data_IF_318902387514
#
_entry.id   IF_318902387514
#
_cell.length_a   1.000
_cell.length_b   1.000
_cell.length_c   1.000
_cell.angle_alpha   90.00
_cell.angle_beta   90.00
_cell.angle_gamma   90.00
#
_symmetry.space_group_name_H-M   'P 1'
#
loop_
_entity.id
_entity.type
_entity.pdbx_description
1 polymer ?
#
# COMPACT_ATOMS: atom_id res chain seq x y z
N UNK A 1 13.55 -28.53 -1.01
CA UNK A 1 12.23 -27.67 -1.65
C UNK A 1 11.90 -27.26 -0.16
N UNK A 2 11.68 -26.98 0.69
CA UNK A 2 10.94 -26.08 1.74
C UNK A 2 9.96 -25.79 0.69
N UNK A 3 8.48 -26.53 0.68
CA UNK A 3 7.25 -25.97 0.33
C UNK A 3 7.05 -25.04 1.46
N UNK A 4 7.75 -23.43 1.34
CA UNK A 4 6.58 -22.86 2.28
C UNK A 4 5.21 -22.64 1.92
N UNK A 5 4.44 -23.07 3.74
CA UNK A 5 3.14 -23.12 3.43
C UNK A 5 2.85 -21.96 2.89
N UNK A 6 2.10 -22.05 1.80
CA UNK A 6 1.93 -20.55 0.54
C UNK A 6 0.83 -19.89 1.17
N UNK A 7 1.27 -18.86 1.86
CA UNK A 7 0.25 -17.36 2.43
C UNK A 7 -0.91 -17.29 1.45
N UNK A 8 -2.24 -17.56 2.12
CA UNK A 8 -3.33 -17.98 0.98
C UNK A 8 -4.54 -16.56 1.05
N UNK A 9 -5.39 -16.11 0.80
CA UNK A 9 -6.32 -15.05 1.32
C UNK A 9 -7.75 -16.16 1.66
N UNK A 10 -7.31 -17.73 1.41
CA UNK A 10 -8.70 -18.60 1.82
C UNK A 10 -8.40 -18.56 3.48
N UNK A 11 -7.47 -18.15 4.04
CA UNK A 11 -6.79 -18.06 5.42
C UNK A 11 -7.24 -17.15 6.26
N UNK A 12 -8.13 -15.78 5.76
CA UNK A 12 -8.71 -14.66 5.61
C UNK A 12 -10.38 -15.04 6.23
N UNK A 13 -11.08 -14.92 7.05
CA UNK A 13 -12.15 -15.63 7.51
C UNK A 13 -12.96 -14.15 8.06
N UNK A 14 -13.98 -14.18 7.85
CA UNK A 14 -14.90 -13.14 7.97
C UNK A 14 -14.79 -11.70 7.73
N UNK A 15 -13.76 -11.16 6.86
CA UNK A 15 -13.40 -9.66 6.47
C UNK A 15 -13.05 -9.49 5.20
N UNK A 16 -14.47 -9.95 4.28
CA UNK A 16 -14.70 -9.73 3.33
C UNK A 16 -14.33 -8.03 2.74
N UNK A 17 -14.80 -7.48 3.13
CA UNK A 17 -14.56 -5.58 3.06
C UNK A 17 -13.38 -5.38 2.80
N UNK A 18 -12.41 -6.18 3.69
CA UNK A 18 -11.05 -5.84 3.93
C UNK A 18 -10.17 -6.36 2.79
N UNK A 19 -10.63 -7.98 2.24
CA UNK A 19 -10.20 -8.33 1.11
C UNK A 19 -10.49 -7.51 -0.25
N UNK A 20 -11.43 -7.17 0.09
CA UNK A 20 -11.95 -6.20 -1.13
C UNK A 20 -11.19 -5.38 -1.07
N UNK A 21 -10.68 -4.44 0.01
CA UNK A 21 -9.98 -3.24 0.11
C UNK A 21 -8.65 -3.56 -0.55
N UNK A 22 -8.05 -4.40 0.22
CA UNK A 22 -6.96 -5.09 -0.71
C UNK A 22 -6.84 -5.32 -2.18
N UNK A 23 -7.61 -5.62 -2.51
CA UNK A 23 -8.00 -6.15 -4.37
C UNK A 23 -7.97 -5.11 -4.61
N UNK A 24 -8.56 -4.11 -4.57
CA UNK A 24 -8.83 -2.69 -5.01
C UNK A 24 -6.77 -1.93 -4.27
N UNK A 25 -6.41 -2.03 -3.98
CA UNK A 25 -5.01 -1.53 -3.57
C UNK A 25 -4.41 -2.13 -4.72
N UNK A 26 -4.78 -3.78 -5.06
CA UNK A 26 -3.25 -4.43 -5.55
C UNK A 26 -3.85 -3.82 -6.94
N UNK A 27 -5.03 -3.89 -7.49
CA UNK A 27 -5.67 -3.79 -9.28
C UNK A 27 -5.26 -1.95 -9.70
N UNK A 28 -5.18 -1.04 -8.42
CA UNK A 28 -4.70 0.57 -9.05
C UNK A 28 -2.93 0.71 -8.50
N UNK A 29 -2.82 0.00 -7.84
CA UNK A 29 -1.33 -0.02 -7.04
C UNK A 29 -1.47 1.27 -5.61
N UNK A 30 -2.72 1.07 -4.94
CA UNK A 30 -3.22 1.99 -4.20
C UNK A 30 -2.19 1.63 -2.91
N UNK A 31 -1.92 3.03 -2.43
CA UNK A 31 -1.10 2.47 -0.86
C UNK A 31 -2.49 2.35 0.26
N UNK A 32 -2.11 1.90 1.26
CA UNK A 32 -3.22 1.56 2.36
C UNK A 32 -2.76 1.71 3.70
N UNK A 33 -3.72 1.87 4.55
CA UNK A 33 -3.16 1.86 6.09
C UNK A 33 -4.63 1.02 6.58
N UNK A 34 -4.31 0.00 7.11
CA UNK A 34 -4.87 -0.79 8.11
C UNK A 34 -5.21 -0.33 9.31
N UNK A 35 -6.45 0.12 9.92
CA UNK A 35 -6.22 0.77 11.56
C UNK A 35 -7.01 -0.56 12.30
N UNK A 36 -6.97 -0.74 13.27
CA UNK A 36 -7.89 -1.62 14.17
C UNK A 36 -6.86 -2.05 15.09
N UNK A 37 -7.17 -2.79 16.02
CA UNK A 37 -7.13 -2.92 17.51
C UNK A 37 -6.04 -4.00 17.57
N UNK A 38 -4.88 -4.23 18.91
CA UNK A 38 -4.13 -5.69 18.33
C UNK A 38 -4.65 -6.97 18.14
N UNK A 39 -4.20 -7.38 17.89
CA UNK A 39 -4.67 -8.92 17.01
C UNK A 39 -5.70 -9.11 16.31
N UNK A 40 -6.15 -7.85 15.29
CA UNK A 40 -7.31 -7.65 14.40
C UNK A 40 -6.85 -8.60 13.12
N UNK A 41 -5.64 -9.05 13.22
CA UNK A 41 -5.03 -9.83 11.97
C UNK A 41 -4.35 -8.89 11.00
N UNK A 42 -4.17 -7.20 11.18
CA UNK A 42 -3.16 -6.66 10.37
C UNK A 42 -2.50 -6.97 9.62
N UNK A 43 -1.45 -7.48 10.35
CA UNK A 43 0.07 -8.22 9.75
C UNK A 43 -0.10 -9.20 8.77
N UNK A 44 -1.35 -10.40 9.00
CA UNK A 44 -1.61 -11.29 8.54
C UNK A 44 -2.11 -10.72 7.21
N UNK A 45 -2.46 -9.66 6.88
CA UNK A 45 -3.46 -9.16 5.76
C UNK A 45 -1.95 -8.78 5.00
N UNK A 46 -1.61 -7.47 5.73
CA UNK A 46 -0.20 -7.34 4.89
C UNK A 46 0.47 -8.27 4.34
N UNK A 47 0.87 -9.07 4.87
CA UNK A 47 1.84 -10.31 4.68
C UNK A 47 0.99 -11.33 3.21
N UNK A 48 -0.13 -10.85 3.19
CA UNK A 48 -0.99 -11.56 1.92
C UNK A 48 -1.31 -10.66 0.92
N UNK A 49 -0.85 -9.75 0.64
CA UNK A 49 -0.80 -8.83 -0.17
C UNK A 49 0.06 -8.99 -1.32
N UNK A 50 0.96 -9.80 -1.42
CA UNK A 50 2.05 -9.61 -2.41
C UNK A 50 1.78 -11.09 -3.62
N UNK A 51 0.40 -12.05 -2.42
CA UNK A 51 0.12 -12.59 -3.36
C UNK A 51 -0.90 -12.68 -4.52
N UNK A 52 -1.26 -11.51 -4.54
CA UNK A 52 -2.41 -10.98 -5.19
C UNK A 52 -1.77 -10.08 -6.17
N UNK A 53 -0.68 -9.50 -5.57
CA UNK A 53 0.19 -8.70 -7.00
C UNK A 53 -0.03 -9.25 -8.60
N UNK A 54 0.34 -8.63 -9.39
CA UNK A 54 0.39 -9.17 -10.80
C UNK A 54 2.23 -10.10 -10.70
N UNK A 55 2.42 -11.19 -11.30
CA UNK A 55 3.50 -11.35 -11.70
C UNK A 55 4.89 -9.90 -12.23
N UNK A 56 6.06 -10.25 -11.68
CA UNK A 56 7.26 -9.00 -12.10
C UNK A 56 7.01 -9.65 -13.86
N UNK A 57 7.32 -8.50 -14.38
CA UNK A 57 7.10 -8.46 -15.95
C UNK A 57 9.17 -8.58 -16.35
N UNK A 58 9.50 -8.92 -17.15
CA UNK A 58 11.02 -9.22 -17.36
C UNK A 58 11.90 -7.47 -16.77
N UNK A 59 11.50 -7.04 -17.04
CA UNK A 59 12.03 -5.71 -17.00
C UNK A 59 12.00 -5.21 -15.67
N UNK A 60 10.65 -5.33 -15.12
CA UNK A 60 10.99 -5.10 -13.16
C UNK A 60 11.56 -6.12 -12.40
N UNK A 61 12.16 -7.47 -13.47
CA UNK A 61 12.86 -8.67 -12.45
C UNK A 61 14.44 -8.28 -13.05
N UNK A 62 14.63 -7.48 -13.62
CA UNK A 62 16.00 -6.93 -13.88
C UNK A 62 15.90 -5.95 -13.23
N UNK A 63 15.62 -4.84 -13.53
CA UNK A 63 15.74 -3.79 -12.54
C UNK A 63 15.57 -4.06 -10.37
N UNK A 64 14.94 -5.30 -10.63
CA UNK A 64 14.90 -5.55 -8.97
C UNK A 64 16.07 -6.28 -8.56
N UNK A 65 16.79 -7.05 -9.50
CA UNK A 65 17.72 -8.01 -9.75
C UNK A 65 18.89 -7.16 -9.16
N UNK A 66 18.96 -5.59 -10.17
CA UNK A 66 20.23 -5.03 -10.04
C UNK A 66 20.29 -4.78 -8.79
N UNK A 67 18.96 -3.79 -8.40
CA UNK A 67 19.11 -3.15 -6.90
C UNK A 67 19.25 -4.29 -5.37
N UNK A 68 18.71 -5.75 -5.31
CA UNK A 68 19.26 -6.64 -4.37
C UNK A 68 20.91 -6.94 -4.74
N UNK A 69 21.45 -6.97 -6.15
CA UNK A 69 22.44 -7.17 -6.43
C UNK A 69 23.86 -6.27 -6.16
N UNK A 70 23.21 -5.41 -5.74
CA UNK A 70 24.26 -3.87 -5.03
C UNK A 70 24.57 -4.04 -3.43
N UNK A 71 23.14 -4.46 -3.38
CA UNK A 71 22.94 -4.40 -1.99
C UNK A 71 23.92 -5.80 -0.97
N UNK A 72 23.79 -6.66 -1.96
CA UNK A 72 24.36 -7.66 -1.80
C UNK A 72 22.96 -8.78 -0.86
N UNK A 73 22.15 -8.79 -1.26
CA UNK A 73 20.85 -10.20 -0.76
C UNK A 73 20.48 -11.20 -1.50
N UNK A 74 20.76 -10.96 -2.80
CA UNK A 74 20.87 -11.91 -3.36
C UNK A 74 21.28 -12.94 -3.21
N UNK A 75 20.58 -14.24 -3.10
CA UNK A 75 20.99 -15.55 -2.75
C UNK A 75 22.18 -16.54 -3.74
N UNK A 76 23.36 -16.63 -3.50
CA UNK A 76 24.37 -16.84 -3.99
C UNK A 76 24.36 -17.38 -5.57
N UNK A 77 23.38 -18.53 -6.01
CA UNK A 77 22.90 -19.00 -7.14
C UNK A 77 21.42 -19.13 -8.03
N UNK A 78 21.11 -17.61 -6.98
CA UNK A 78 19.36 -17.31 -7.79
C UNK A 78 19.98 -16.42 -9.30
N UNK A 79 19.29 -17.15 -10.15
CA UNK A 79 19.70 -15.73 -11.12
C UNK A 79 18.51 -14.36 -11.13
N UNK A 80 17.71 -13.83 -11.86
CA UNK A 80 16.87 -13.32 -11.64
C UNK A 80 16.12 -13.36 -10.30
N UNK A 81 15.48 -12.00 -9.69
CA UNK A 81 14.26 -12.12 -8.71
C UNK A 81 13.45 -12.28 -9.19
N UNK A 82 12.26 -13.16 -8.71
CA UNK A 82 11.25 -13.86 -9.55
C UNK A 82 9.68 -13.18 -8.83
N UNK A 83 9.65 -13.02 -7.77
CA UNK A 83 8.68 -12.79 -7.07
C UNK A 83 8.86 -10.97 -6.62
N UNK A 84 7.74 -10.71 -6.19
CA UNK A 84 7.58 -9.11 -5.72
C UNK A 84 8.49 -9.10 -4.39
N UNK A 85 9.32 -7.94 -4.17
CA UNK A 85 9.87 -8.25 -2.94
C UNK A 85 8.58 -7.64 -1.66
N UNK A 86 8.52 -7.82 -0.63
CA UNK A 86 8.14 -7.47 0.62
C UNK A 86 9.13 -7.01 2.00
N UNK A 87 9.12 -6.05 2.12
CA UNK A 87 10.05 -5.28 3.12
C UNK A 87 9.08 -4.85 4.19
N UNK A 88 9.62 -5.26 5.46
CA UNK A 88 9.02 -5.00 6.90
C UNK A 88 9.61 -4.21 7.56
N UNK A 89 10.99 -2.94 7.59
CA UNK A 89 11.47 -2.52 8.34
C UNK A 89 10.90 -2.72 9.75
N UNK A 90 11.54 -2.43 10.96
CA UNK A 90 11.08 -2.12 11.92
C UNK A 90 11.22 -0.84 12.34
N UNK A 91 10.05 -0.26 13.24
CA UNK A 91 9.98 0.81 13.60
C UNK A 91 11.12 1.61 14.42
N UNK A 92 12.34 1.07 14.92
CA UNK A 92 13.61 1.53 15.37
C UNK A 92 14.51 1.76 14.27
N UNK A 93 14.28 1.59 12.65
CA UNK A 93 15.00 1.80 12.12
C UNK A 93 15.41 3.09 11.78
N UNK A 94 16.86 3.11 11.13
CA UNK A 94 17.26 4.63 11.03
C UNK A 94 17.31 5.14 9.26
N UNK A 95 16.96 6.59 9.18
CA UNK A 95 17.09 6.82 7.79
C UNK A 95 17.98 6.42 6.95
N UNK A 96 19.04 6.19 7.31
CA UNK A 96 20.38 5.62 6.57
C UNK A 96 19.38 4.42 5.79
N UNK A 97 19.11 3.55 7.02
CA UNK A 97 19.06 2.25 6.70
C UNK A 97 17.55 2.12 5.95
N UNK A 98 16.90 3.26 6.05
CA UNK A 98 15.45 2.66 5.03
C UNK A 98 15.59 3.66 3.83
N UNK A 99 16.40 4.71 3.67
CA UNK A 99 16.73 5.24 2.64
C UNK A 99 17.83 5.05 2.09
N UNK A 100 18.78 4.34 2.14
CA UNK A 100 20.22 4.27 1.35
C UNK A 100 20.94 4.91 2.58
N UNK A 101 22.34 5.02 2.15
CA UNK A 101 23.62 5.62 2.24
C UNK A 101 24.77 4.71 2.73
N UNK A 102 25.72 5.45 3.53
CA UNK A 102 26.58 4.91 3.88
C UNK A 102 28.09 5.44 3.26
N UNK A 103 29.35 5.03 3.98
CA UNK A 103 30.33 5.16 3.33
C UNK A 103 30.80 5.17 1.36
N UNK A 104 30.10 3.51 1.34
CA UNK A 104 29.78 3.76 -0.38
C UNK A 104 28.19 3.25 -0.03
N UNK A 105 27.55 4.20 -1.15
CA UNK A 105 25.67 4.61 -0.82
C UNK A 105 25.52 3.36 -1.65
N UNK A 106 24.66 2.61 -0.75
CA UNK A 106 23.69 1.33 -0.70
C UNK A 106 22.35 1.61 -0.56
N UNK A 107 22.02 0.80 -1.34
CA UNK A 107 19.97 0.73 -1.33
C UNK A 107 19.81 0.56 -0.02
N UNK A 108 18.64 1.16 0.21
CA UNK A 108 17.78 1.08 1.87
C UNK A 108 16.56 0.35 1.80
N UNK A 109 15.96 0.23 2.50
CA UNK A 109 14.49 -0.52 2.43
C UNK A 109 13.97 -0.08 1.66
N UNK A 110 13.84 1.38 1.33
CA UNK A 110 12.68 1.61 0.19
C UNK A 110 13.14 1.00 -1.39
N UNK A 111 14.18 1.10 -1.96
CA UNK A 111 14.88 0.75 -2.72
C UNK A 111 14.45 -0.89 -2.78
N UNK A 112 14.75 -1.40 -2.18
CA UNK A 112 14.64 -2.89 -1.71
C UNK A 112 13.24 -3.34 -1.99
N UNK A 113 12.25 -2.58 -1.83
CA UNK A 113 11.33 -2.76 -1.85
C UNK A 113 10.51 -2.44 -3.52
N UNK A 114 11.34 -1.64 -4.48
CA UNK A 114 11.12 -1.56 -5.59
C UNK A 114 10.37 -2.53 -6.60
N UNK A 115 9.22 -2.39 -7.26
CA UNK A 115 8.34 -3.06 -7.38
C UNK A 115 7.35 -4.37 -6.71
N UNK A 116 7.56 -4.11 -5.27
CA UNK A 116 7.50 -4.70 -4.60
C UNK A 116 6.45 -3.78 -3.38
N UNK A 117 6.30 -4.73 -1.65
CA UNK A 117 5.26 -4.15 -1.16
C UNK A 117 6.36 -3.56 0.07
N UNK A 118 6.51 -2.05 0.66
CA UNK A 118 7.05 -2.03 2.10
C UNK A 118 5.71 -1.72 2.77
N UNK A 119 5.82 -3.05 4.06
CA UNK A 119 5.12 -2.61 5.47
C UNK A 119 5.46 -2.14 6.09
N UNK A 120 5.32 -1.31 6.66
CA UNK A 120 5.24 0.04 8.09
C UNK A 120 3.94 -0.79 8.97
N UNK A 121 4.79 -1.35 10.04
CA UNK A 121 3.70 -2.19 11.34
C UNK A 121 4.03 -0.74 12.35
N UNK A 122 2.91 -0.54 12.88
CA UNK A 122 2.98 0.16 14.23
C UNK A 122 3.17 1.94 13.80
N UNK A 123 2.47 2.07 12.48
CA UNK A 123 2.98 3.44 11.95
C UNK A 123 3.35 4.48 12.92
N UNK A 124 2.69 5.06 13.74
CA UNK A 124 3.10 5.71 14.98
C UNK A 124 3.91 5.86 15.70
N UNK A 125 5.07 4.44 15.34
CA UNK A 125 6.30 4.03 16.34
C UNK A 125 7.47 4.75 15.70
N UNK A 126 7.25 4.75 14.39
CA UNK A 126 8.13 5.39 13.86
C UNK A 126 8.86 6.84 13.84
N UNK A 127 10.13 6.77 14.15
CA UNK A 127 10.36 8.67 14.49
C UNK A 127 9.67 9.40 12.92
N UNK A 128 9.45 10.39 13.48
CA UNK A 128 8.92 11.38 12.31
C UNK A 128 9.58 11.90 11.32
N UNK A 129 10.87 11.88 11.60
CA UNK A 129 11.84 12.55 10.66
C UNK A 129 12.05 10.96 9.57
N UNK A 130 11.90 9.68 10.15
CA UNK A 130 11.91 8.60 9.55
C UNK A 130 11.02 8.81 8.45
N UNK A 131 9.55 8.93 8.67
CA UNK A 131 7.96 9.07 8.75
C UNK A 131 8.25 10.18 6.87
N UNK A 132 9.08 11.45 7.46
CA UNK A 132 9.00 12.50 5.66
C UNK A 132 10.19 11.98 4.88
N UNK A 133 11.05 10.83 5.34
CA UNK A 133 11.92 10.80 4.03
C UNK A 133 11.19 9.98 3.19
N UNK A 134 9.90 8.98 3.78
CA UNK A 134 9.09 8.31 2.43
C UNK A 134 8.66 9.46 1.50
N UNK A 135 7.96 10.86 2.07
CA UNK A 135 7.51 11.70 1.24
C UNK A 135 8.02 11.68 -0.54
N UNK A 136 9.77 11.96 -0.64
CA UNK A 136 9.90 11.98 -1.99
C UNK A 136 9.79 10.68 -2.58
N UNK A 137 10.19 9.30 -2.47
CA UNK A 137 9.81 8.07 -3.03
C UNK A 137 8.43 7.86 -3.64
N UNK A 138 7.27 8.64 -2.44
CA UNK A 138 6.21 7.63 -2.70
C UNK A 138 5.49 9.20 -4.24
N UNK A 139 6.13 10.19 -3.98
CA UNK A 139 5.64 11.62 -5.31
C UNK A 139 6.69 10.92 -6.33
N UNK A 140 7.76 10.65 -6.65
CA UNK A 140 8.57 10.80 -7.39
C UNK A 140 9.34 9.25 -7.88
N UNK A 141 8.91 8.37 -6.94
CA UNK A 141 8.98 6.92 -7.17
C UNK A 141 11.03 6.56 -7.31
N UNK A 142 11.45 7.62 -6.68
CA UNK A 142 12.94 7.37 -6.65
C UNK A 142 13.59 8.00 -5.31
N UNK A 143 14.55 7.13 -5.14
CA UNK A 143 15.59 7.82 -4.06
C UNK A 143 16.62 8.92 -4.14
N UNK A 144 17.05 9.97 -3.62
CA UNK A 144 18.21 10.22 -4.34
C UNK A 144 19.33 10.54 -2.86
N UNK A 145 20.47 9.36 -3.76
CA UNK A 145 21.46 9.34 -2.04
C UNK A 145 22.47 10.55 -2.63
N UNK A 146 22.62 11.43 -2.18
CA UNK A 146 23.75 12.54 -2.19
C UNK A 146 24.90 12.35 -1.44
N UNK A 147 26.01 12.32 -1.63
CA UNK A 147 27.25 12.19 -0.60
C UNK A 147 28.14 13.27 -1.25
N UNK A 148 29.22 13.74 -0.82
CA UNK A 148 30.14 14.54 -1.25
C UNK A 148 30.52 15.10 -2.40
N UNK A 149 30.74 14.16 -3.36
CA UNK A 149 31.10 14.29 -4.72
C UNK A 149 30.32 13.15 -5.56
N UNK A 150 28.84 12.70 -5.27
CA UNK A 150 28.44 11.43 -5.65
C UNK A 150 26.77 11.38 -5.43
N UNK A 151 25.81 11.79 -6.48
CA UNK A 151 24.69 11.66 -5.97
C UNK A 151 24.25 10.55 -7.30
N UNK A 152 23.66 9.89 -6.48
CA UNK A 152 23.35 7.99 -7.29
C UNK A 152 21.62 8.49 -7.00
N UNK A 153 20.77 8.04 -7.90
CA UNK A 153 19.15 7.97 -7.98
C UNK A 153 19.20 6.41 -8.07
N UNK A 154 18.08 6.14 -6.89
CA UNK A 154 17.68 4.10 -7.02
C UNK A 154 15.65 4.42 -7.09
N UNK A 155 15.66 3.78 -7.95
CA UNK A 155 14.18 3.67 -8.35
C UNK A 155 13.87 2.83 -7.07
N UNK A 156 12.54 3.68 -6.78
CA UNK A 156 11.40 3.52 -5.46
C UNK A 156 10.24 3.24 -5.63
N UNK A 157 9.85 2.32 -6.81
CA UNK A 157 8.46 2.13 -6.73
C UNK A 157 8.03 1.03 -6.28
N UNK A 158 7.38 1.31 -4.98
CA UNK A 158 6.52 0.33 -3.99
C UNK A 158 5.29 0.74 -4.09
N UNK A 159 4.53 -0.59 -3.38
CA UNK A 159 3.03 -0.12 -2.24
C UNK A 159 3.33 -0.12 -1.07
N UNK A 160 3.11 0.87 -0.67
CA UNK A 160 3.05 1.03 0.28
C UNK A 160 1.79 0.86 1.16
N UNK A 161 2.02 -0.51 2.60
CA UNK A 161 1.08 -1.04 2.68
C UNK A 161 1.25 -0.26 4.53
N UNK A 162 0.71 0.36 5.42
CA UNK A 162 0.82 0.34 6.82
C UNK A 162 -0.18 -0.12 7.55
N UNK A 163 0.47 -0.38 9.25
CA UNK A 163 -0.51 -0.73 10.16
C UNK A 163 -0.55 0.34 11.07
N UNK A 164 -1.65 0.42 12.12
CA UNK A 164 -1.58 1.21 12.90
C UNK A 164 -2.90 0.71 14.15
N UNK A 165 -2.80 0.94 15.26
CA UNK A 165 -3.67 1.43 16.37
C UNK A 165 -4.32 2.31 15.99
N UNK A 166 -6.01 2.15 16.66
CA UNK A 166 -6.68 3.42 16.61
C UNK A 166 -6.21 4.43 18.00
N UNK A 167 -5.91 4.16 19.04
CA UNK A 167 -5.23 5.15 20.25
C UNK A 167 -4.39 3.76 20.79
N UNK A 168 -4.01 4.37 21.29
CA UNK A 168 -2.55 3.97 22.27
C UNK A 168 -2.82 2.89 22.94
N UNK A 169 -4.22 2.48 23.61
CA UNK A 169 -4.57 1.49 24.17
C UNK A 169 -4.74 0.18 23.13
N UNK A 170 -5.37 1.06 22.17
CA UNK A 170 -5.51 0.31 21.11
C UNK A 170 -7.23 -0.14 20.87
N UNK A 171 -8.21 0.31 21.63
CA UNK A 171 -9.48 -0.24 22.13
C UNK A 171 -10.62 1.24 21.17
N UNK A 172 -10.13 2.09 20.78
CA UNK A 172 -11.36 3.17 20.68
C UNK A 172 -12.00 2.90 19.36
N UNK A 173 -13.30 2.89 19.79
CA UNK A 173 -14.21 2.32 18.95
C UNK A 173 -14.42 0.72 18.77
N UNK A 174 -13.71 0.32 19.74
CA UNK A 174 -13.55 -1.47 20.07
C UNK A 174 -15.74 -1.94 19.82
N UNK A 175 -16.29 -2.74 19.72
CA UNK A 175 -17.62 -2.96 20.15
C UNK A 175 -17.55 -3.75 21.20
N UNK A 176 -16.19 -4.37 21.59
CA UNK A 176 -16.88 -4.94 22.87
C UNK A 176 -15.69 -4.57 24.15
N UNK A 177 -14.67 -4.24 24.06
CA UNK A 177 -13.31 -3.03 24.91
C UNK A 177 -13.93 -2.12 24.82
N UNK A 178 -13.61 -1.58 26.20
CA UNK A 178 -13.60 0.09 26.35
C UNK A 178 -12.28 0.84 26.10
N UNK A 179 -12.24 2.09 25.42
CA UNK A 179 -11.24 2.72 25.01
C UNK A 179 -10.64 3.51 26.59
N UNK A 180 -9.42 3.06 27.55
CA UNK A 180 -9.27 3.72 28.85
C UNK A 180 -8.24 5.16 28.34
N UNK A 181 -8.05 5.38 26.88
CA UNK A 181 -7.30 6.90 26.62
C UNK A 181 -8.14 7.70 26.86
N UNK A 182 -7.64 9.05 27.52
CA UNK A 182 -8.53 10.29 27.51
C UNK A 182 -7.71 11.59 25.82
N UNK A 183 -9.01 11.72 26.05
CA UNK A 183 -9.62 12.56 24.40
C UNK A 183 -8.26 13.28 24.01
N UNK A 184 -7.37 13.71 25.02
CA UNK A 184 -6.00 14.51 24.43
C UNK A 184 -5.13 13.63 23.72
N UNK A 185 -5.53 12.10 24.30
CA UNK A 185 -4.35 11.18 23.93
C UNK A 185 -4.17 10.61 22.82
N UNK A 186 -5.60 10.39 22.26
CA UNK A 186 -5.92 9.91 21.15
C UNK A 186 -5.56 10.99 20.05
N UNK A 187 -5.79 12.36 20.15
CA UNK A 187 -5.19 13.42 19.41
C UNK A 187 -4.09 13.05 19.20
N UNK A 188 -3.31 13.33 20.24
CA UNK A 188 -1.81 13.39 20.32
C UNK A 188 -0.90 12.38 19.64
N UNK A 189 -1.57 11.41 19.31
CA UNK A 189 -1.20 9.77 19.30
C UNK A 189 -1.53 9.50 17.73
N UNK A 190 -2.60 9.99 16.84
CA UNK A 190 -2.59 10.48 15.66
C UNK A 190 -2.49 11.43 15.38
N UNK A 191 -1.85 12.61 16.19
CA UNK A 191 -1.14 13.39 14.89
C UNK A 191 0.63 13.30 15.05
N UNK A 192 1.30 12.05 15.63
CA UNK A 192 2.27 11.07 15.33
C UNK A 192 2.29 11.84 13.75
N UNK A 193 1.57 10.61 13.11
CA UNK A 193 1.60 11.00 11.49
C UNK A 193 1.25 12.00 10.70
N UNK A 194 1.66 12.46 10.06
CA UNK A 194 1.68 14.16 9.19
C UNK A 194 0.02 14.02 8.66
N UNK A 195 -0.07 15.12 8.65
CA UNK A 195 -1.35 14.87 7.13
C UNK A 195 -0.67 15.13 5.87
N UNK A 196 0.54 15.56 5.54
CA UNK A 196 0.97 15.48 4.06
C UNK A 196 1.51 13.71 3.79
N UNK A 197 1.48 12.75 4.68
CA UNK A 197 2.15 11.50 4.29
C UNK A 197 0.75 10.76 4.18
N UNK A 198 -0.53 11.14 5.63
CA UNK A 198 -1.70 10.43 5.12
C UNK A 198 -2.52 10.39 3.80
N UNK A 199 -2.33 11.79 2.97
CA UNK A 199 -2.59 12.41 1.91
C UNK A 199 -2.34 11.70 0.54
N UNK A 200 -1.34 10.77 0.98
CA UNK A 200 -0.82 10.30 -0.06
C UNK A 200 -1.00 8.31 0.02
N UNK A 201 -1.73 7.88 1.24
CA UNK A 201 -2.49 6.84 1.34
C UNK A 201 -3.66 6.63 1.09
N UNK A 202 -4.34 6.22 -0.40
CA UNK A 202 -5.24 6.23 -0.96
C UNK A 202 -6.21 5.63 -0.33
N UNK A 203 -5.91 4.48 0.69
CA UNK A 203 -7.16 3.28 1.04
C UNK A 203 -7.00 3.37 2.78
N UNK A 204 -8.03 4.05 3.44
CA UNK A 204 -7.87 3.56 5.03
C UNK A 204 -8.91 3.03 5.08
N UNK A 205 -8.45 1.37 5.69
CA UNK A 205 -8.92 0.66 6.03
C UNK A 205 -9.18 -0.25 7.75
N UNK A 206 -10.34 -0.42 8.23
CA UNK A 206 -10.94 0.11 9.23
C UNK A 206 -10.84 -2.04 9.42
N UNK A 207 -10.05 -2.38 10.12
CA UNK A 207 -9.76 -3.93 10.22
C UNK A 207 -10.64 -4.06 12.17
N UNK A 208 -11.43 -4.86 11.93
CA UNK A 208 -12.53 -5.24 13.08
C UNK A 208 -11.99 -6.83 13.85
N UNK A 209 -11.71 -7.09 14.61
CA UNK A 209 -11.39 -8.54 15.17
C UNK A 209 -12.86 -9.52 14.80
N UNK A 210 -12.41 -10.45 14.07
CA UNK A 210 -13.23 -11.50 13.84
C UNK A 210 -13.76 -12.11 14.96
N UNK A 211 -15.11 -11.86 15.23
CA UNK A 211 -15.99 -12.51 16.14
C UNK A 211 -15.48 -14.01 16.62
N UNK A 212 -15.86 -14.96 18.02
CA UNK A 212 -15.77 -16.36 18.26
C UNK A 212 -16.68 -17.51 17.27
N UNK A 213 -17.98 -16.77 17.32
CA UNK A 213 -19.14 -17.46 16.32
C UNK A 213 -18.27 -17.72 14.53
N UNK A 214 -18.20 -16.33 14.56
CA UNK A 214 -17.67 -16.72 12.53
C UNK A 214 -15.98 -17.34 12.81
N UNK A 215 -15.54 -17.09 13.50
CA UNK A 215 -14.30 -18.35 13.43
C UNK A 215 -14.98 -19.74 13.79
N UNK A 216 -15.86 -20.28 14.46
CA UNK A 216 -16.38 -21.46 14.51
C UNK A 216 -17.06 -21.65 13.84
N UNK A 217 -17.53 -21.30 12.90
CA UNK A 217 -18.83 -21.65 12.21
C UNK A 217 -18.01 -21.95 10.94
N UNK A 218 -17.16 -21.45 10.64
CA UNK A 218 -15.86 -22.09 9.41
C UNK A 218 -16.43 -21.21 8.33
N UNK A 219 -17.15 -19.80 8.95
CA UNK A 219 -17.17 -18.77 7.53
C UNK A 219 -17.39 -19.12 6.54
N UNK A 220 -18.34 -18.43 5.17
CA UNK A 220 -18.21 -18.49 3.86
C UNK A 220 -16.81 -18.48 3.43
N UNK A 221 -16.76 -19.71 2.74
CA UNK A 221 -15.02 -19.61 2.02
C UNK A 221 -14.70 -18.42 1.10
N UNK A 222 -13.72 -17.86 1.45
CA UNK A 222 -13.08 -16.38 0.96
C UNK A 222 -12.20 -16.54 -0.16
N UNK A 223 -12.73 -15.88 -1.45
CA UNK A 223 -11.64 -16.31 -2.30
C UNK A 223 -10.17 -16.38 -2.35
N UNK A 224 -10.03 -17.68 -3.09
CA UNK A 224 -8.28 -17.62 -3.20
C UNK A 224 -7.54 -16.68 -3.46
N UNK A 225 -6.52 -17.00 -3.45
CA UNK A 225 -4.89 -15.43 -3.96
C UNK A 225 -5.26 -15.69 -5.40
N UNK A 226 -5.47 -16.81 -6.09
CA UNK A 226 -4.96 -16.91 -7.59
C UNK A 226 -6.46 -16.46 -7.91
N UNK A 227 -7.66 -16.47 -7.49
CA UNK A 227 -8.97 -15.82 -8.47
C UNK A 227 -9.29 -14.42 -8.08
N UNK A 228 -8.32 -13.84 -6.89
CA UNK A 228 -8.38 -12.34 -6.82
C UNK A 228 -7.35 -12.16 -7.76
N UNK A 229 -5.94 -12.86 -7.77
CA UNK A 229 -4.95 -12.29 -8.61
C UNK A 229 -5.04 -12.08 -10.20
N UNK A 230 -5.77 -12.84 -10.71
CA UNK A 230 -6.41 -12.85 -11.86
C UNK A 230 -7.03 -11.90 -12.31
N UNK A 231 -8.54 -11.44 -10.86
CA UNK A 231 -8.87 -10.07 -11.78
C UNK A 231 -7.87 -8.92 -11.40
N UNK A 232 -6.98 -8.69 -10.22
CA UNK A 232 -6.36 -7.64 -10.74
C UNK A 232 -5.34 -7.86 -11.59
N UNK A 233 -4.60 -8.85 -12.23
CA UNK A 233 -4.35 -9.34 -13.60
C UNK A 233 -5.16 -8.25 -14.52
N UNK A 234 -6.18 -8.66 -14.36
CA UNK A 234 -7.21 -7.87 -15.82
C UNK A 234 -7.65 -6.29 -15.83
N UNK A 235 -7.66 -6.04 -14.54
CA UNK A 235 -7.72 -4.70 -14.10
C UNK A 235 -6.56 -3.99 -14.76
N UNK A 236 -5.09 -4.65 -14.37
CA UNK A 236 -4.21 -4.25 -15.23
C UNK A 236 -3.66 -3.60 -16.29
N UNK A 237 -4.17 -4.68 -16.98
CA UNK A 237 -4.06 -4.89 -18.38
C UNK A 237 -5.02 -3.70 -18.93
N UNK A 238 -5.95 -3.48 -18.34
CA UNK A 238 -6.43 -2.54 -19.07
C UNK A 238 -5.86 -1.02 -18.71
N UNK A 239 -5.29 -0.95 -17.41
CA UNK A 239 -4.40 0.53 -17.39
C UNK A 239 -3.38 0.39 -18.15
N UNK A 240 -2.25 -0.84 -18.54
CA UNK A 240 -1.49 -0.69 -19.08
C UNK A 240 -2.03 0.00 -20.55
N UNK A 241 -2.95 -0.57 -20.92
CA UNK A 241 -3.23 -0.25 -22.23
C UNK A 241 -3.93 1.25 -22.65
N UNK A 242 -4.78 1.65 -21.20
CA UNK A 242 -4.69 2.92 -21.27
C UNK A 242 -3.81 4.06 -20.96
N UNK A 243 -2.49 3.70 -20.33
CA UNK A 243 -1.63 4.32 -20.27
C UNK A 243 -0.32 3.89 -20.89
N UNK A 244 -0.26 3.19 -22.28
CA UNK A 244 0.65 3.05 -23.11
C UNK A 244 1.37 4.09 -23.61
N UNK A 245 0.67 5.20 -24.06
CA UNK A 245 1.56 6.67 -24.28
C UNK A 245 2.49 7.49 -23.71
N UNK A 246 1.98 7.05 -21.86
CA UNK A 246 2.77 7.71 -20.72
C UNK A 246 3.74 6.68 -20.61
N UNK A 247 5.04 7.64 -20.39
CA UNK A 247 5.87 6.43 -19.87
C UNK A 247 6.36 6.17 -18.59
N UNK A 248 5.68 6.84 -17.74
CA UNK A 248 6.41 6.50 -16.43
C UNK A 248 4.57 6.33 -15.53
N UNK A 249 3.50 6.41 -16.22
CA UNK A 249 2.23 5.66 -15.90
C UNK A 249 2.10 4.41 -15.85
N UNK A 250 1.83 3.52 -15.08
CA UNK A 250 1.60 1.99 -15.00
C UNK A 250 0.57 1.81 -14.66
N UNK A 251 -0.11 2.41 -13.18
CA UNK A 251 -1.36 2.46 -12.34
C UNK A 251 -2.18 3.53 -12.50
N UNK A 252 -3.41 3.41 -11.97
CA UNK A 252 -4.01 4.60 -11.33
C UNK A 252 -3.19 5.57 -10.52
N UNK A 253 -3.00 4.56 -9.12
CA UNK A 253 -2.79 5.73 -8.29
C UNK A 253 -1.47 6.24 -8.54
N UNK A 254 -0.92 5.82 -9.78
CA UNK A 254 0.29 7.08 -10.14
C UNK A 254 -0.17 8.49 -11.03
N UNK A 255 -1.33 8.20 -11.32
CA UNK A 255 -1.99 9.66 -12.30
C UNK A 255 -1.76 10.84 -11.06
N UNK A 256 -1.16 11.91 -12.04
CA UNK A 256 -1.21 13.20 -11.74
C UNK A 256 -2.44 13.91 -11.79
N UNK A 257 -2.93 15.31 -10.66
CA UNK A 257 -4.08 15.68 -10.92
C UNK A 257 -4.78 16.26 -12.04
N UNK A 258 -3.90 16.60 -12.75
CA UNK A 258 -3.96 17.28 -13.93
C UNK A 258 -4.75 15.86 -15.15
N UNK A 259 -3.56 14.54 -14.84
CA UNK A 259 -4.18 13.48 -15.94
C UNK A 259 -5.73 12.91 -15.10
N UNK A 260 -5.89 13.09 -13.49
CA UNK A 260 -7.00 12.87 -12.88
C UNK A 260 -8.17 13.40 -13.89
N UNK A 261 -8.62 14.67 -14.18
CA UNK A 261 -9.31 15.12 -14.65
C UNK A 261 -10.31 14.94 -16.09
N UNK A 262 -8.82 14.35 -16.89
CA UNK A 262 -8.74 14.14 -17.90
C UNK A 262 -9.21 12.52 -18.15
N UNK A 263 -8.52 11.21 -17.56
CA UNK A 263 -8.68 10.27 -17.97
C UNK A 263 -9.60 9.32 -16.63
N UNK A 264 -10.19 10.11 -15.72
CA UNK A 264 -11.32 9.64 -15.25
C UNK A 264 -12.57 10.41 -14.55
N UNK A 265 -13.10 10.67 -15.91
CA UNK A 265 -14.50 10.97 -16.23
C UNK A 265 -15.11 10.44 -15.24
N UNK A 266 -17.02 11.36 -14.20
CA UNK A 266 -17.69 10.77 -13.83
C UNK A 266 -18.91 10.89 -14.70
N UNK A 267 -19.99 10.23 -14.02
CA UNK A 267 -20.85 11.02 -14.61
C UNK A 267 -21.54 12.09 -13.71
N UNK A 268 -22.93 12.84 -14.20
CA UNK A 268 -23.33 13.89 -13.97
C UNK A 268 -23.68 13.68 -12.38
N UNK A 269 -24.63 12.58 -12.12
CA UNK A 269 -25.19 11.89 -10.86
C UNK A 269 -23.22 11.82 -10.64
N UNK A 270 -22.41 10.71 -10.40
CA UNK A 270 -21.26 10.47 -9.55
C UNK A 270 -20.87 11.96 -9.31
N UNK A 271 -21.01 13.09 -10.01
CA UNK A 271 -20.24 14.31 -10.00
C UNK A 271 -21.42 15.12 -8.60
N UNK A 272 -22.46 15.01 -8.95
CA UNK A 272 -23.47 15.62 -7.68
C UNK A 272 -23.28 15.12 -6.55
N UNK A 273 -23.01 13.55 -6.62
CA UNK A 273 -22.70 12.64 -5.46
C UNK A 273 -21.27 13.57 -4.27
N UNK A 274 -20.36 13.01 -5.54
CA UNK A 274 -19.31 13.87 -5.16
C UNK A 274 -19.61 15.18 -4.82
N UNK A 275 -19.61 16.02 -5.07
CA UNK A 275 -20.12 17.61 -4.86
C UNK A 275 -20.35 17.59 -3.33
N UNK A 276 -21.89 16.93 -2.98
CA UNK A 276 -22.38 16.62 -1.70
C UNK A 276 -21.29 16.87 -0.98
N UNK A 277 -20.61 15.03 -1.62
CA UNK A 277 -20.01 14.31 -0.03
C UNK A 277 -18.68 15.24 0.48
N UNK A 278 -18.14 15.74 -0.69
CA UNK A 278 -17.18 16.72 -0.19
C UNK A 278 -17.32 18.30 0.41
N UNK A 279 -18.43 18.33 0.72
CA UNK A 279 -19.05 19.59 1.51
C UNK A 279 -19.49 19.16 2.60
N UNK A 280 -20.15 18.11 2.77
CA UNK A 280 -20.31 17.40 4.04
C UNK A 280 -19.57 16.84 4.67
N UNK A 281 -18.26 16.50 3.66
CA UNK A 281 -17.18 15.56 4.74
C UNK A 281 -16.01 16.96 5.03
N UNK A 282 -16.42 18.21 4.04
CA UNK A 282 -15.09 18.99 4.21
C UNK A 282 -13.94 18.16 3.79
N UNK A 283 -14.09 17.60 2.86
CA UNK A 283 -12.83 16.96 1.81
C UNK A 283 -12.29 18.28 0.89
N UNK A 284 -10.90 17.95 1.06
CA UNK A 284 -9.78 18.82 0.33
C UNK A 284 -9.68 18.18 -0.96
N UNK A 285 -8.79 19.42 -2.18
CA UNK A 285 -8.78 18.98 -3.81
C UNK A 285 -8.30 17.26 -3.62
N UNK A 286 -7.02 17.15 -2.56
CA UNK A 286 -6.54 16.24 -2.65
C UNK A 286 -7.01 14.64 -2.59
N UNK A 287 -7.84 14.57 -1.49
CA UNK A 287 -9.30 13.41 -1.30
C UNK A 287 -9.82 13.25 -2.45
N UNK A 288 -10.32 14.67 -3.24
CA UNK A 288 -11.14 14.09 -4.50
C UNK A 288 -10.73 13.79 -5.85
N UNK A 289 -8.69 14.19 -5.42
CA UNK A 289 -7.95 13.39 -6.73
C UNK A 289 -8.00 11.70 -6.25
N UNK A 290 -7.76 11.39 -4.68
CA UNK A 290 -7.61 9.81 -4.36
C UNK A 290 -9.47 9.29 -4.40
N UNK A 291 -10.19 9.65 -4.34
CA UNK A 291 -11.30 9.57 -4.65
C UNK A 291 -11.56 9.07 -6.15
N UNK A 292 -11.08 9.89 -7.10
CA UNK A 292 -11.46 9.30 -8.90
C UNK A 292 -10.50 8.33 -9.07
N UNK A 293 -9.36 8.12 -8.59
CA UNK A 293 -8.65 7.42 -8.91
C UNK A 293 -8.60 6.06 -8.50
N UNK A 294 -8.93 5.62 -6.92
CA UNK A 294 -9.55 4.55 -6.59
C UNK A 294 -11.19 4.27 -7.66
N UNK A 295 -11.99 4.94 -7.46
CA UNK A 295 -12.83 4.92 -8.38
C UNK A 295 -13.04 4.52 -9.66
N UNK A 296 -11.98 5.14 -10.29
CA UNK A 296 -11.21 4.71 -11.80
C UNK A 296 -10.59 2.97 -11.50
N UNK A 297 -10.18 2.30 -10.85
CA UNK A 297 -9.52 1.35 -9.90
C UNK A 297 -11.06 0.00 -9.86
N UNK A 298 -11.58 0.47 -9.32
CA UNK A 298 -13.21 -0.25 -9.04
C UNK A 298 -13.96 -0.21 -10.31
N UNK A 299 -14.03 0.49 -11.47
CA UNK A 299 -14.35 0.56 -12.41
C UNK A 299 -13.42 -0.72 -13.44
N UNK A 300 -12.25 -0.43 -12.97
CA UNK A 300 -11.29 -1.27 -14.20
C UNK A 300 -12.29 -2.81 -13.54
N UNK A 301 -11.90 -3.11 -12.56
CA UNK A 301 -11.93 -4.39 -11.54
C UNK A 301 -13.92 -4.82 -11.66
N UNK A 302 -14.80 -4.02 -12.10
CA UNK A 302 -15.77 -4.54 -12.72
C UNK A 302 -16.17 -4.30 -14.36
N UNK A 303 -15.09 -4.15 -15.12
CA UNK A 303 -14.33 -4.20 -16.28
C UNK A 303 -15.86 -3.17 -17.06
N UNK A 304 -15.71 -1.93 -16.14
CA UNK A 304 -16.40 -0.83 -16.49
C UNK A 304 -15.97 0.54 -17.37
N UNK A 305 -16.19 0.96 -18.39
CA UNK A 305 -15.66 2.05 -19.37
C UNK A 305 -15.99 3.10 -18.11
N UNK A 306 -16.62 3.22 -18.05
CA UNK A 306 -17.31 4.33 -17.03
C UNK A 306 -17.47 4.54 -15.72
N UNK A 307 -17.19 5.37 -15.00
CA UNK A 307 -16.89 6.23 -13.08
C UNK A 307 -18.38 6.07 -12.24
#
# INVERSE_FOLDING_TARGET
QQTKLARDFTDVKGQNHITRALEIAAAGGHNVILIGPPGAGKTMLAQRLPTILPPLSLHEALETTKIHSVAGILPGHSGLVSTRPFRSPHHTVSDVALVGGGSHPSPGEISLAHNGVLFLDELPEFKRTVLEVLRQPMEERKVTISRAKISLDYPASFMLIASMNPCPCGFYNHPEKECVCGPGMVKKYLARISGPLLDRIDLHVEVTPVSSDELMDGGKPSENSEEIRLKVIHARERQAERYKDFKDIHSNAQLTSSMVSELCPISPAGSTLLKTAMQKLQLSARAYDRILKVSRTIADLANSEDI
#
